data_IF_298445620179
#
_entry.id   IF_298445620179
#
_cell.length_a   1.000
_cell.length_b   1.000
_cell.length_c   1.000
_cell.angle_alpha   90.00
_cell.angle_beta   90.00
_cell.angle_gamma   90.00
#
_symmetry.space_group_name_H-M   'P 1'
#
loop_
_entity.id
_entity.type
_entity.pdbx_description
1 polymer ?
#
# COMPACT_ATOMS: atom_id res chain seq x y z
N UNK A 1 28.58 13.86 7.04
CA UNK A 1 27.65 12.46 6.38
C UNK A 1 28.73 11.88 5.22
N UNK A 2 29.46 10.68 5.38
CA UNK A 2 30.17 10.44 4.44
C UNK A 2 29.32 9.88 2.91
N UNK A 3 29.52 9.58 1.99
CA UNK A 3 29.17 9.36 0.25
C UNK A 3 28.48 7.67 1.13
N UNK A 4 27.40 7.67 0.36
CA UNK A 4 26.44 6.22 0.66
C UNK A 4 25.71 6.53 2.18
N UNK A 5 25.17 7.95 2.35
CA UNK A 5 24.49 8.09 3.63
C UNK A 5 22.66 7.49 3.24
N UNK A 6 22.36 6.83 4.30
CA UNK A 6 20.39 6.86 4.01
C UNK A 6 20.08 7.75 4.78
N UNK A 7 19.26 8.86 4.08
CA UNK A 7 18.50 9.39 4.94
C UNK A 7 17.61 8.49 6.09
N UNK A 8 17.15 9.03 6.95
CA UNK A 8 15.92 8.41 8.39
C UNK A 8 15.14 8.13 7.74
N UNK A 9 15.22 6.62 8.07
CA UNK A 9 13.81 5.66 7.44
C UNK A 9 13.00 6.03 8.12
N UNK A 10 11.53 5.89 7.74
CA UNK A 10 10.13 5.68 8.08
C UNK A 10 9.06 4.40 8.62
N UNK A 11 8.71 3.80 9.69
CA UNK A 11 7.84 2.92 9.65
C UNK A 11 6.40 2.90 8.70
N UNK A 12 6.30 2.23 7.48
CA UNK A 12 4.93 2.42 7.39
C UNK A 12 3.92 2.37 7.84
N UNK A 13 3.76 2.05 9.49
CA UNK A 13 2.85 1.94 10.33
C UNK A 13 3.38 2.61 11.53
N UNK A 14 2.70 3.80 12.12
CA UNK A 14 3.45 4.00 13.35
C UNK A 14 3.17 3.50 14.35
N UNK A 15 4.51 2.85 15.10
CA UNK A 15 4.81 2.30 16.05
C UNK A 15 4.01 2.55 17.42
N UNK A 16 3.17 3.13 17.71
CA UNK A 16 2.08 3.58 18.45
C UNK A 16 0.73 2.44 18.15
N UNK A 17 0.95 1.86 16.91
CA UNK A 17 -0.47 1.96 16.37
C UNK A 17 0.04 -0.21 16.25
N UNK A 18 1.27 -0.38 16.23
CA UNK A 18 1.68 -2.00 16.32
C UNK A 18 0.41 -3.21 17.25
N UNK A 19 0.43 -4.24 16.77
CA UNK A 19 -0.25 -4.90 17.26
C UNK A 19 0.16 -6.19 17.65
N UNK A 20 0.26 -6.83 18.93
CA UNK A 20 1.09 -7.28 19.69
C UNK A 20 1.10 -9.29 19.25
N UNK A 21 0.47 -9.09 18.29
CA UNK A 21 0.14 -10.73 17.39
C UNK A 21 1.08 -9.96 16.11
N UNK A 22 1.92 -8.88 15.64
CA UNK A 22 1.85 -8.51 14.32
C UNK A 22 3.56 -9.01 14.20
N UNK A 23 3.82 -10.40 13.25
CA UNK A 23 5.05 -10.31 12.98
C UNK A 23 6.17 -9.94 12.31
N UNK A 24 5.94 -8.90 11.24
CA UNK A 24 6.64 -8.22 10.92
C UNK A 24 6.09 -6.53 10.99
N UNK A 25 6.75 -5.82 10.70
CA UNK A 25 7.58 -4.49 10.16
C UNK A 25 8.14 -3.77 9.18
N UNK A 26 7.00 -2.99 8.22
CA UNK A 26 7.57 -2.57 7.30
C UNK A 26 8.39 -0.99 7.30
N UNK A 27 9.79 -0.82 6.62
CA UNK A 27 10.04 0.38 6.76
C UNK A 27 10.42 1.01 5.45
N UNK A 28 10.28 2.08 5.26
CA UNK A 28 10.82 3.14 3.82
C UNK A 28 12.04 3.50 4.34
N UNK A 29 12.93 3.56 3.13
CA UNK A 29 14.42 4.14 3.31
C UNK A 29 14.29 5.21 1.96
N UNK A 30 14.86 5.99 2.91
CA UNK A 30 15.00 7.30 1.70
C UNK A 30 16.43 7.04 1.21
N UNK A 31 17.33 7.09 0.32
CA UNK A 31 18.67 7.06 0.42
C UNK A 31 18.77 8.26 -1.35
N UNK A 32 20.54 8.54 -0.84
CA UNK A 32 21.16 9.61 -1.54
C UNK A 32 20.97 9.70 -3.39
N UNK A 33 21.19 8.20 -3.49
CA UNK A 33 21.18 8.09 -5.25
C UNK A 33 20.70 6.89 -6.00
N UNK A 34 20.75 6.60 -6.78
CA UNK A 34 19.60 5.34 -7.50
C UNK A 34 21.04 4.47 -7.52
N UNK A 35 22.13 4.57 -7.63
CA UNK A 35 23.44 3.47 -7.41
C UNK A 35 23.52 3.19 -6.33
N UNK A 36 23.34 3.47 -4.71
CA UNK A 36 22.75 3.70 -3.64
C UNK A 36 22.00 2.03 -3.27
N UNK A 37 20.65 2.73 -3.74
CA UNK A 37 19.27 1.95 -3.83
C UNK A 37 19.46 1.00 -4.48
N UNK A 38 20.24 0.63 -5.76
CA UNK A 38 20.57 -0.81 -6.23
C UNK A 38 21.22 -1.90 -5.89
N UNK A 39 21.90 -0.98 -4.88
CA UNK A 39 23.26 -1.95 -4.20
C UNK A 39 22.16 -2.85 -3.50
N UNK A 40 21.48 -1.84 -2.62
CA UNK A 40 20.54 -1.99 -1.45
C UNK A 40 19.14 -3.19 -2.05
N UNK A 41 19.12 -3.08 -3.11
CA UNK A 41 18.26 -3.51 -3.70
C UNK A 41 19.07 -5.10 -4.05
N UNK A 42 19.85 -5.20 -4.42
CA UNK A 42 20.62 -6.15 -5.06
C UNK A 42 20.88 -7.12 -3.78
N UNK A 43 21.79 -6.17 -3.12
CA UNK A 43 22.70 -7.29 -1.64
C UNK A 43 21.96 -6.90 -0.74
N UNK A 44 20.76 -6.57 -0.46
CA UNK A 44 19.71 -6.32 1.09
C UNK A 44 20.84 -5.14 1.94
N UNK A 45 20.11 -4.82 3.32
CA UNK A 45 20.56 -4.39 3.97
C UNK A 45 20.33 -5.15 5.22
N UNK A 46 21.68 -4.98 5.94
CA UNK A 46 22.17 -5.56 7.29
C UNK A 46 21.50 -4.61 8.69
N UNK A 47 20.56 -4.83 9.86
CA UNK A 47 19.99 -3.99 10.07
C UNK A 47 19.74 -5.65 11.96
N UNK A 48 20.51 -4.90 12.79
CA UNK A 48 20.76 -5.98 13.97
C UNK A 48 21.31 -7.17 13.71
N UNK A 49 21.93 -7.19 12.74
CA UNK A 49 22.45 -8.90 12.02
C UNK A 49 21.83 -9.52 11.49
N UNK A 50 20.75 -9.28 10.99
CA UNK A 50 19.53 -9.99 10.09
C UNK A 50 19.87 -9.26 8.52
N UNK A 51 19.55 -9.82 7.62
CA UNK A 51 19.92 -9.61 6.49
C UNK A 51 18.53 -9.10 5.68
N UNK A 52 17.87 -8.01 5.36
CA UNK A 52 16.37 -7.87 5.20
C UNK A 52 16.69 -7.11 3.62
N UNK A 53 15.49 -8.14 2.58
CA UNK A 53 15.58 -7.75 1.28
C UNK A 53 14.73 -6.34 1.28
N UNK A 54 15.40 -5.50 0.50
CA UNK A 54 14.66 -4.29 0.20
C UNK A 54 14.09 -4.46 -1.46
N UNK A 55 12.93 -3.45 -1.69
CA UNK A 55 11.89 -3.37 -3.43
C UNK A 55 12.05 -1.61 -3.49
N UNK A 56 12.06 -1.51 -4.55
CA UNK A 56 11.46 0.16 -4.88
C UNK A 56 9.93 -0.22 -4.16
N UNK A 57 9.69 1.28 -3.63
CA UNK A 57 8.67 1.53 -3.44
C UNK A 57 7.40 2.27 -4.27
N UNK A 58 6.76 1.24 -5.15
CA UNK A 58 5.74 1.88 -6.20
C UNK A 58 4.65 2.31 -5.50
N UNK A 59 4.39 3.11 -6.22
CA UNK A 59 2.98 3.95 -6.07
C UNK A 59 2.09 3.15 -6.35
N UNK A 60 0.97 3.17 -5.53
CA UNK A 60 -0.47 2.23 -5.41
C UNK A 60 -1.81 2.85 -5.63
N UNK A 61 -2.61 2.64 -6.20
CA UNK A 61 -4.00 3.19 -6.75
C UNK A 61 -4.33 3.99 -5.72
N UNK A 62 -4.82 5.05 -5.59
CA UNK A 62 -5.18 5.86 -4.46
C UNK A 62 -6.77 5.37 -4.28
N UNK A 63 -7.00 5.41 -2.63
CA UNK A 63 -8.34 4.68 -2.30
C UNK A 63 -8.76 6.62 -1.10
N UNK A 64 -10.08 6.83 -1.76
CA UNK A 64 -10.80 7.71 -0.53
C UNK A 64 -10.83 6.54 0.83
N UNK A 65 -10.60 7.01 2.28
CA UNK A 65 -10.52 6.57 3.43
C UNK A 65 -11.64 6.63 3.82
N UNK A 66 -12.31 7.82 3.03
CA UNK A 66 -14.19 7.65 3.38
C UNK A 66 -15.17 6.68 2.62
N UNK A 67 -14.60 7.12 1.82
CA UNK A 67 -15.85 6.19 0.34
C UNK A 67 -15.69 4.66 0.27
N UNK A 68 -13.77 4.47 0.22
CA UNK A 68 -13.25 3.19 -0.13
C UNK A 68 -13.53 3.04 -1.84
N UNK A 69 -13.25 3.95 -2.43
CA UNK A 69 -13.71 3.98 -3.61
C UNK A 69 -12.20 4.48 -4.37
N UNK A 70 -11.64 3.51 -5.18
CA UNK A 70 -10.29 3.67 -6.35
C UNK A 70 -10.58 3.80 -6.55
N UNK A 71 -9.22 5.04 -6.77
CA UNK A 71 -9.29 6.36 -7.39
C UNK A 71 -10.37 7.02 -7.99
N UNK A 72 -11.10 7.58 -7.48
CA UNK A 72 -12.82 8.31 -7.05
C UNK A 72 -12.07 10.11 -7.51
N UNK A 73 -10.89 10.73 -7.22
CA UNK A 73 -10.66 11.76 -8.29
C UNK A 73 -10.75 12.69 -6.80
N UNK A 74 -10.87 12.08 -5.73
CA UNK A 74 -10.97 12.73 -4.58
C UNK A 74 -10.09 12.16 -3.03
N UNK A 75 -10.07 13.28 -1.86
CA UNK A 75 -9.69 12.74 -0.72
C UNK A 75 -10.44 12.46 0.03
N UNK A 76 -10.57 11.54 1.72
CA UNK A 76 -11.39 11.73 2.69
C UNK A 76 -12.38 12.88 3.29
N UNK A 77 -11.37 14.13 3.48
CA UNK A 77 -11.44 15.43 3.52
C UNK A 77 -12.64 16.06 2.43
N UNK A 78 -12.47 15.95 1.66
CA UNK A 78 -13.32 16.42 0.12
C UNK A 78 -13.94 15.33 -0.24
N UNK A 79 -14.72 14.14 0.82
CA UNK A 79 -15.38 13.17 0.42
C UNK A 79 -16.82 13.85 -0.13
N UNK A 80 -17.54 13.64 -0.52
CA UNK A 80 -19.04 13.65 -0.46
C UNK A 80 -19.86 12.59 -0.16
N UNK A 81 -19.94 11.17 0.67
CA UNK A 81 -20.14 10.38 1.54
C UNK A 81 -20.59 10.93 2.29
N UNK A 82 -21.74 10.80 3.00
CA UNK A 82 -21.80 11.41 4.31
C UNK A 82 -21.48 10.39 5.19
N UNK A 83 -21.06 9.47 4.68
CA UNK A 83 -20.63 8.31 6.21
C UNK A 83 -19.83 7.47 5.48
N UNK A 84 -18.78 7.26 7.08
CA UNK A 84 -17.50 5.88 6.28
C UNK A 84 -17.73 4.87 5.96
N UNK A 85 -17.70 4.24 5.15
CA UNK A 85 -17.89 2.96 4.18
C UNK A 85 -16.05 1.83 5.12
N UNK A 86 -16.72 0.85 5.35
CA UNK A 86 -16.04 0.10 6.36
C UNK A 86 -15.07 -0.46 5.40
N UNK A 87 -13.77 -0.59 5.51
CA UNK A 87 -12.79 -1.23 3.96
C UNK A 87 -12.97 -2.65 3.90
N UNK A 88 -13.68 -3.56 4.73
CA UNK A 88 -13.50 -4.67 5.09
C UNK A 88 -14.58 -5.25 4.74
N UNK A 89 -15.79 -4.82 4.91
CA UNK A 89 -17.55 -5.42 4.89
C UNK A 89 -17.94 -4.78 3.76
N UNK A 90 -17.68 -3.39 3.23
CA UNK A 90 -18.50 -2.33 2.76
C UNK A 90 -20.11 -1.62 3.07
N UNK A 91 -19.89 -1.99 4.40
CA UNK A 91 -21.17 -1.28 5.43
C UNK A 91 -21.00 0.14 5.89
N UNK A 92 -21.40 0.53 6.88
CA UNK A 92 -21.90 1.87 7.10
C UNK A 92 -21.71 1.66 8.62
N UNK A 93 -21.88 2.74 9.53
CA UNK A 93 -21.81 2.99 10.67
C UNK A 93 -21.08 2.15 11.51
N UNK A 94 -19.94 2.04 11.14
CA UNK A 94 -18.91 1.59 12.42
C UNK A 94 -17.72 1.91 11.77
N UNK A 95 -16.31 1.58 12.54
CA UNK A 95 -15.30 1.94 12.16
C UNK A 95 -14.09 0.78 11.69
N UNK A 96 -13.46 0.86 10.64
CA UNK A 96 -12.86 -0.73 10.70
C UNK A 96 -12.40 -1.66 11.55
N UNK A 97 -12.15 -0.70 13.24
CA UNK A 97 -11.22 -1.35 13.55
C UNK A 97 -12.23 -2.07 15.22
N UNK A 98 -13.94 -1.93 14.95
CA UNK A 98 -14.83 -2.65 15.14
C UNK A 98 -15.54 -3.51 14.42
N UNK A 99 -15.15 -3.59 13.13
CA UNK A 99 -15.50 -4.50 11.95
C UNK A 99 -15.68 -5.74 12.95
N UNK A 100 -17.30 -6.47 13.02
CA UNK A 100 -16.50 -8.09 13.25
C UNK A 100 -17.48 -9.21 12.38
N UNK A 101 -16.69 -8.19 10.83
CA UNK A 101 -16.62 -9.20 9.70
C UNK A 101 -15.73 -10.44 9.87
N UNK A 102 -16.01 -11.07 8.64
CA UNK A 102 -15.00 -12.26 8.93
C UNK A 102 -14.54 -12.80 7.64
N UNK A 103 -13.02 -13.25 7.11
CA UNK A 103 -13.18 -13.55 5.61
C UNK A 103 -14.27 -13.45 4.58
N UNK A 104 -15.47 -14.17 5.07
CA UNK A 104 -16.01 -15.10 4.27
C UNK A 104 -17.64 -13.69 3.96
N UNK A 105 -17.26 -12.42 4.97
CA UNK A 105 -17.89 -11.59 4.80
C UNK A 105 -17.80 -10.17 4.27
N UNK A 106 -16.57 -10.30 3.55
CA UNK A 106 -15.92 -9.44 3.13
C UNK A 106 -16.09 -8.81 1.78
N UNK A 107 -16.48 -7.53 1.52
CA UNK A 107 -16.85 -6.86 0.62
C UNK A 107 -16.05 -5.70 0.12
N UNK A 108 -15.78 -5.56 -1.59
CA UNK A 108 -15.03 -4.40 -1.92
C UNK A 108 -16.32 -3.81 -2.41
N UNK A 109 -16.12 -2.39 -2.10
CA UNK A 109 -17.39 -1.72 -2.36
C UNK A 109 -16.79 -0.96 -3.86
N UNK A 110 -15.63 -1.09 -4.11
CA UNK A 110 -15.27 -0.66 -5.89
C UNK A 110 -15.42 -2.00 -6.62
N UNK A 111 -15.66 -2.61 -6.66
CA UNK A 111 -15.80 -3.80 -7.16
C UNK A 111 -16.95 -4.20 -7.52
N UNK A 112 -17.79 -4.32 -6.48
CA UNK A 112 -19.37 -4.18 -6.17
C UNK A 112 -19.91 -3.09 -6.75
N UNK A 113 -19.79 -1.87 -6.88
CA UNK A 113 -20.08 -0.92 -7.95
C UNK A 113 -20.11 -0.74 -9.68
N UNK A 114 -19.00 -1.99 -9.78
CA UNK A 114 -18.22 -1.79 -10.99
C UNK A 114 -18.79 -2.97 -11.80
N UNK A 115 -18.98 -4.39 -10.73
CA UNK A 115 -20.09 -5.75 -11.14
C UNK A 115 -18.76 -6.49 -11.24
N UNK A 116 -17.62 -6.42 -10.83
CA UNK A 116 -16.48 -7.46 -10.94
C UNK A 116 -16.36 -8.42 -9.34
N UNK A 117 -15.93 -9.69 -9.62
CA UNK A 117 -16.10 -10.36 -8.29
C UNK A 117 -15.46 -9.57 -6.59
N UNK A 118 -16.52 -9.11 -5.41
CA UNK A 118 -16.24 -8.42 -5.10
C UNK A 118 -16.48 -8.99 -3.42
N UNK A 119 -15.95 -10.57 -3.85
CA UNK A 119 -16.55 -11.72 -1.86
C UNK A 119 -14.86 -11.09 -1.19
N UNK A 120 -13.90 -10.05 -1.01
CA UNK A 120 -12.84 -9.54 -0.65
C UNK A 120 -12.74 -8.32 -0.18
N UNK A 121 -11.81 -8.25 0.43
CA UNK A 121 -11.85 -6.99 1.25
C UNK A 121 -11.69 -5.69 0.41
N UNK A 122 -11.73 -4.73 0.58
CA UNK A 122 -11.39 -3.27 -0.46
C UNK A 122 -9.81 -3.26 -0.35
N UNK A 123 -9.04 -3.38 1.13
CA UNK A 123 -7.42 -3.57 0.68
C UNK A 123 -6.96 -4.91 0.30
N UNK A 124 -7.30 -5.74 -0.46
CA UNK A 124 -7.16 -6.89 -0.81
C UNK A 124 -6.41 -6.70 -2.59
N UNK A 125 -5.33 -6.52 -2.29
CA UNK A 125 -4.90 -6.52 -3.84
C UNK A 125 -4.65 -7.51 -4.74
N UNK A 126 -4.65 -8.54 -4.29
CA UNK A 126 -4.95 -9.60 -4.74
C UNK A 126 -5.31 -10.06 -5.80
N UNK A 127 -6.92 -9.73 -4.55
CA UNK A 127 -8.15 -10.41 -5.33
C UNK A 127 -9.46 -8.91 -6.02
N UNK A 128 -8.23 -8.24 -6.08
CA UNK A 128 -9.08 -6.86 -6.08
C UNK A 128 -9.11 -6.71 -7.63
N UNK A 129 -9.57 -6.78 -8.31
CA UNK A 129 -9.63 -6.82 -10.25
C UNK A 129 -9.40 -4.82 -10.51
N UNK A 130 -10.06 -4.30 -9.79
CA UNK A 130 -10.26 -2.82 -9.92
C UNK A 130 -9.29 -2.61 -9.51
N UNK A 131 -8.24 -2.96 -8.48
CA UNK A 131 -7.04 -2.81 -7.97
C UNK A 131 -5.63 -3.14 -9.08
N UNK A 132 -5.74 -4.13 -9.18
CA UNK A 132 -4.59 -4.86 -10.10
C UNK A 132 -4.84 -3.70 -11.79
N UNK A 133 -5.74 -3.89 -12.14
CA UNK A 133 -6.03 -3.13 -13.30
C UNK A 133 -5.94 -1.12 -13.18
N UNK A 134 -6.03 -0.63 -11.80
CA UNK A 134 -5.56 0.34 -11.63
C UNK A 134 -3.80 0.28 -11.88
N UNK A 135 -3.50 -0.72 -10.98
CA UNK A 135 -2.16 -0.51 -10.76
C UNK A 135 -1.15 -0.69 -12.14
N UNK A 136 -1.78 -2.00 -13.28
CA UNK A 136 -0.98 -1.98 -14.64
C UNK A 136 -1.67 -0.79 -14.92
N UNK A 137 -2.45 0.47 -15.13
CA UNK A 137 -2.29 1.45 -15.94
C UNK A 137 -1.28 2.70 -14.99
N UNK A 138 -1.31 2.56 -14.27
CA UNK A 138 -0.29 3.25 -13.38
C UNK A 138 1.72 2.60 -13.70
N UNK A 139 1.56 1.52 -13.76
CA UNK A 139 2.81 0.82 -14.49
C UNK A 139 3.13 1.27 -16.14
N UNK A 140 1.96 1.40 -16.49
CA UNK A 140 1.83 1.86 -18.19
C UNK A 140 2.55 3.39 -18.05
N UNK A 141 2.10 4.00 -17.03
CA UNK A 141 2.14 5.62 -17.23
C UNK A 141 3.88 5.65 -16.40
N UNK A 142 4.19 4.57 -15.71
CA UNK A 142 5.47 4.92 -14.95
C UNK A 142 6.30 3.14 -15.38
N UNK A 143 7.10 3.32 -16.73
CA UNK A 143 7.35 2.15 -17.12
C UNK A 143 9.00 1.95 -16.71
N UNK A 144 9.41 2.56 -15.54
CA UNK A 144 10.57 2.39 -14.77
C UNK A 144 10.31 1.86 -13.81
N UNK A 145 8.84 1.61 -13.51
CA UNK A 145 8.37 0.61 -12.41
C UNK A 145 9.04 -1.06 -12.96
N UNK A 146 8.57 -1.12 -14.15
CA UNK A 146 9.06 -2.71 -14.76
C UNK A 146 10.40 -3.35 -14.19
N UNK A 147 11.09 -2.50 -14.10
CA UNK A 147 12.89 -2.80 -13.95
C UNK A 147 12.45 -3.34 -12.60
N UNK A 148 13.37 -3.95 -12.23
CA UNK A 148 13.95 -4.57 -11.02
C UNK A 148 14.60 -2.89 -10.01
N UNK A 149 15.45 -2.57 -11.04
CA UNK A 149 16.52 -1.58 -9.95
C UNK A 149 15.95 -0.20 -10.66
N UNK A 150 16.68 0.88 -10.17
CA UNK A 150 16.24 1.74 -10.71
C UNK A 150 17.43 2.19 -12.33
N UNK A 151 16.79 2.60 -12.97
CA UNK A 151 17.72 2.97 -14.23
C UNK A 151 18.91 3.74 -13.61
N UNK A 152 20.47 3.76 -14.12
CA UNK A 152 21.59 4.45 -13.40
C UNK A 152 21.98 4.60 -14.55
N UNK A 153 23.20 5.35 -15.54
CA UNK A 153 24.26 5.36 -16.41
C UNK A 153 25.17 4.62 -15.59
#
# INVERSE_FOLDING_TARGET
LGSGSVHPGRWMRDIKHWRADQKAGHAVFTVVDRKTANLIMKNGLVVQGKRLLARKLEEDPRRCYKCQFLNPGHTADQCPSIAEVCPNCAGCGHPAGACKATAADYKCITCRKMGCPYQHAAWDRKRCTMFMEAKKELRRKHPENNYRFFLSE
#
